data_IF_828547429002
#
_entry.id   IF_828547429002
#
_cell.length_a   1.000
_cell.length_b   1.000
_cell.length_c   1.000
_cell.angle_alpha   90.00
_cell.angle_beta   90.00
_cell.angle_gamma   90.00
#
_symmetry.space_group_name_H-M   'P 1'
#
loop_
_entity.id
_entity.type
_entity.pdbx_description
1 polymer ?
#
# COMPACT_ATOMS: atom_id res chain seq x y z
N UNK A 1 24.38 23.25 20.12
CA UNK A 1 24.43 23.11 18.69
C UNK A 1 23.70 21.79 17.96
N UNK A 2 22.86 22.42 16.69
CA UNK A 2 22.56 20.72 16.33
C UNK A 2 23.40 19.50 15.87
N UNK A 3 23.47 18.50 15.80
CA UNK A 3 23.72 17.19 15.04
C UNK A 3 24.61 17.75 13.78
N UNK A 4 25.61 17.10 13.97
CA UNK A 4 26.43 16.92 12.48
C UNK A 4 25.20 16.38 11.25
N UNK A 5 24.70 15.13 11.64
CA UNK A 5 23.70 14.67 10.93
C UNK A 5 22.22 15.30 10.25
N UNK A 6 22.24 16.54 11.38
CA UNK A 6 20.82 17.16 11.27
C UNK A 6 21.38 18.74 10.31
N UNK A 7 22.73 19.14 10.59
CA UNK A 7 23.25 19.85 9.78
C UNK A 7 22.91 19.49 8.11
N UNK A 8 23.29 18.48 8.10
CA UNK A 8 23.69 18.19 6.42
C UNK A 8 22.14 17.37 5.92
N UNK A 9 21.28 17.28 6.73
CA UNK A 9 19.56 17.16 5.69
C UNK A 9 18.93 18.86 5.79
N UNK A 10 19.44 19.89 6.60
CA UNK A 10 18.96 21.06 7.02
C UNK A 10 17.65 21.15 7.82
N UNK A 11 17.57 20.51 8.44
CA UNK A 11 16.01 20.62 9.60
C UNK A 11 16.39 21.05 10.70
N UNK A 12 17.43 21.64 10.86
CA UNK A 12 17.79 23.13 12.13
C UNK A 12 17.08 22.39 13.62
N UNK A 13 16.52 23.00 14.08
CA UNK A 13 16.09 22.84 15.65
C UNK A 13 14.62 22.22 15.46
N UNK A 14 13.78 22.05 14.48
CA UNK A 14 12.58 21.24 14.37
C UNK A 14 12.80 19.82 15.23
N UNK A 15 11.53 19.88 16.23
CA UNK A 15 11.30 18.43 16.92
C UNK A 15 11.17 17.52 15.88
N UNK A 16 11.66 16.15 16.08
CA UNK A 16 11.46 14.92 15.38
C UNK A 16 9.91 14.16 16.02
N UNK A 17 9.08 13.99 15.38
CA UNK A 17 7.70 13.86 16.05
C UNK A 17 7.23 12.54 15.58
N UNK A 18 6.32 11.75 16.41
CA UNK A 18 6.45 10.05 15.91
C UNK A 18 4.92 9.81 14.63
N UNK A 19 3.84 11.63 15.21
CA UNK A 19 2.73 10.71 14.00
C UNK A 19 1.82 11.05 14.46
N UNK A 20 1.79 11.20 15.93
CA UNK A 20 0.09 10.57 16.86
C UNK A 20 -0.65 11.63 16.44
N UNK A 21 -0.20 12.87 16.94
CA UNK A 21 -1.46 14.07 16.73
C UNK A 21 -2.18 14.32 14.51
N UNK A 22 -1.20 13.59 14.41
CA UNK A 22 -1.81 13.83 12.83
C UNK A 22 -2.61 12.22 12.77
N UNK A 23 -1.84 11.45 13.18
CA UNK A 23 -3.54 10.21 13.00
C UNK A 23 -4.54 9.81 13.76
N UNK A 24 -4.45 10.93 14.93
CA UNK A 24 -5.81 11.31 15.61
C UNK A 24 -6.85 13.00 14.80
N UNK A 25 -5.97 13.55 14.01
CA UNK A 25 -6.53 14.39 13.61
C UNK A 25 -7.41 13.83 12.03
N UNK A 26 -6.71 12.96 11.45
CA UNK A 26 -7.62 11.93 10.76
C UNK A 26 -8.21 10.96 10.29
N UNK A 27 -8.80 10.70 11.78
CA UNK A 27 -9.54 9.52 12.10
C UNK A 27 -10.69 8.93 11.61
N UNK A 28 -11.52 10.25 11.13
CA UNK A 28 -12.68 9.87 10.57
C UNK A 28 -12.39 9.64 8.98
N UNK A 29 -11.29 9.56 8.46
CA UNK A 29 -10.81 9.23 7.57
C UNK A 29 -10.82 7.79 7.35
N UNK A 30 -10.38 6.89 8.09
CA UNK A 30 -9.88 5.94 8.28
C UNK A 30 -11.41 5.15 8.67
N UNK A 31 -11.50 3.79 7.82
CA UNK A 31 -12.63 2.82 7.53
C UNK A 31 -13.51 3.30 6.24
N UNK A 32 -12.84 4.82 5.43
CA UNK A 32 -13.80 4.87 4.48
C UNK A 32 -13.14 4.29 3.24
N UNK A 33 -14.32 3.59 2.76
CA UNK A 33 -13.73 2.82 1.33
C UNK A 33 -12.85 3.79 0.26
N UNK A 34 -11.89 3.54 -0.16
CA UNK A 34 -11.04 3.81 -1.64
C UNK A 34 -11.33 3.09 -2.96
N UNK A 35 -12.16 1.73 -2.91
CA UNK A 35 -12.39 1.11 -3.87
C UNK A 35 -12.85 1.67 -5.52
N UNK A 36 -13.71 2.94 -5.11
CA UNK A 36 -14.52 3.15 -6.17
C UNK A 36 -12.87 4.08 -6.83
N UNK A 37 -12.57 5.08 -6.15
CA UNK A 37 -11.19 5.37 -6.27
C UNK A 37 -10.07 4.67 -7.34
N UNK A 38 -9.93 3.55 -6.78
CA UNK A 38 -8.76 2.58 -7.45
C UNK A 38 -9.51 1.89 -8.02
N UNK A 39 -10.49 2.07 -8.76
CA UNK A 39 -11.01 1.16 -9.89
C UNK A 39 -11.36 2.57 -10.98
N UNK A 40 -11.42 3.79 -10.70
CA UNK A 40 -11.52 4.69 -11.70
C UNK A 40 -10.24 4.64 -11.97
N UNK A 41 -9.08 4.81 -11.56
CA UNK A 41 -7.28 4.78 -11.56
C UNK A 41 -7.18 3.71 -12.50
N UNK A 42 -7.73 2.30 -12.06
CA UNK A 42 -7.44 0.92 -12.68
C UNK A 42 -8.17 1.55 -14.45
N UNK A 43 -9.27 1.88 -14.66
CA UNK A 43 -9.95 1.95 -15.65
C UNK A 43 -9.03 3.38 -16.58
N UNK A 44 -7.98 3.99 -16.07
CA UNK A 44 -7.60 4.93 -17.10
C UNK A 44 -5.97 4.77 -17.86
N UNK A 45 -5.81 3.88 -17.95
CA UNK A 45 -4.55 2.87 -18.54
C UNK A 45 -3.58 2.98 -17.64
N UNK A 46 -3.81 3.19 -16.46
CA UNK A 46 -2.75 2.84 -15.65
C UNK A 46 -2.36 1.56 -14.84
N UNK A 47 -0.80 1.72 -14.81
CA UNK A 47 -0.02 0.19 -14.15
C UNK A 47 -0.46 0.28 -12.84
N UNK A 48 -1.07 -0.95 -11.83
CA UNK A 48 -1.27 -1.00 -10.73
C UNK A 48 -0.56 -2.46 -10.20
N UNK A 49 0.28 -1.75 -8.88
CA UNK A 49 0.62 -2.93 -8.23
C UNK A 49 0.34 -2.61 -6.61
N UNK A 50 -0.32 -3.62 -6.39
CA UNK A 50 -0.82 -3.99 -4.92
C UNK A 50 0.39 -5.14 -4.64
N UNK A 51 0.72 -4.80 -3.12
CA UNK A 51 1.72 -5.83 -2.48
C UNK A 51 1.62 -6.16 -1.27
N UNK A 52 1.36 -7.54 -0.66
CA UNK A 52 1.03 -7.45 0.62
C UNK A 52 2.45 -8.55 1.11
N UNK A 53 3.39 -8.33 2.39
CA UNK A 53 3.71 -9.04 3.12
C UNK A 53 3.01 -10.34 3.85
N UNK A 54 3.23 -11.46 3.71
CA UNK A 54 2.75 -12.85 4.00
C UNK A 54 1.90 -13.06 5.28
N UNK A 55 3.66 -12.43 6.09
CA UNK A 55 3.43 -11.88 7.64
C UNK A 55 2.74 -11.13 8.20
N UNK A 56 2.08 -10.22 7.55
CA UNK A 56 1.59 -8.94 8.31
C UNK A 56 0.12 -8.89 8.87
N UNK A 57 -0.08 -8.59 10.21
CA UNK A 57 -1.25 -8.70 10.88
C UNK A 57 -2.30 -7.89 10.95
N UNK A 58 -1.31 -6.83 10.67
CA UNK A 58 -2.64 -5.14 10.64
C UNK A 58 -3.02 -5.62 9.72
N UNK A 59 -2.58 -5.68 8.59
CA UNK A 59 -3.06 -5.80 6.94
C UNK A 59 -2.66 -7.02 5.95
N UNK A 60 -3.65 -7.85 6.67
CA UNK A 60 -3.65 -9.51 6.06
C UNK A 60 -3.62 -9.52 4.02
N UNK A 61 -2.66 -10.01 3.55
CA UNK A 61 -3.02 -10.62 2.41
C UNK A 61 -4.37 -10.98 2.12
N UNK A 62 -4.83 -11.73 2.69
CA UNK A 62 -6.58 -12.22 2.60
C UNK A 62 -7.24 -10.97 3.09
N UNK A 63 -6.87 -10.50 3.57
CA UNK A 63 -8.25 -8.95 3.01
C UNK A 63 -8.04 -8.11 2.51
N UNK A 64 -6.61 -8.19 1.57
CA UNK A 64 -6.72 -7.24 0.75
C UNK A 64 -6.97 -8.09 -0.70
N UNK A 65 -6.89 -9.23 -0.73
CA UNK A 65 -7.64 -10.03 -1.88
C UNK A 65 -9.20 -10.01 -1.80
N UNK A 66 -9.81 -10.25 -0.57
CA UNK A 66 -11.09 -9.84 -0.50
C UNK A 66 -11.36 -8.07 -0.81
N UNK A 67 -11.02 -7.45 -0.86
CA UNK A 67 -11.34 -6.36 -0.78
C UNK A 67 -10.95 -6.29 -2.79
N UNK A 68 -9.69 -6.28 -3.16
CA UNK A 68 -9.64 -6.61 -4.44
C UNK A 68 -10.26 -7.25 -5.53
N UNK A 69 -11.29 -8.34 -4.80
CA UNK A 69 -11.89 -8.99 -5.25
C UNK A 69 -13.43 -7.96 -5.62
N UNK A 70 -13.64 -6.90 -4.70
CA UNK A 70 -14.88 -6.51 -4.80
C UNK A 70 -15.21 -5.12 -5.81
N UNK A 71 -13.36 -4.89 -6.26
CA UNK A 71 -13.09 -3.67 -7.04
C UNK A 71 -14.15 -4.09 -8.56
N UNK A 72 -14.72 -3.17 -9.05
CA UNK A 72 -15.48 -3.28 -10.52
C UNK A 72 -15.03 -2.72 -11.34
N UNK A 73 -14.29 -2.91 -12.18
CA UNK A 73 -13.40 -2.35 -13.35
C UNK A 73 -13.12 -2.90 -14.56
N UNK A 74 -13.01 -2.70 -15.47
CA UNK A 74 -13.00 -3.38 -16.72
C UNK A 74 -12.04 -4.56 -17.08
N UNK A 75 -11.79 -5.02 -16.12
CA UNK A 75 -10.80 -6.02 -16.62
C UNK A 75 -10.80 -7.25 -15.18
N UNK A 76 -11.98 -6.62 -14.14
CA UNK A 76 -11.94 -7.70 -12.78
C UNK A 76 -11.76 -9.38 -13.20
N UNK A 77 -12.77 -9.72 -14.10
CA UNK A 77 -12.68 -11.34 -14.02
C UNK A 77 -11.58 -11.82 -14.95
N UNK A 78 -10.87 -10.94 -15.63
CA UNK A 78 -10.07 -11.71 -16.00
C UNK A 78 -8.74 -11.83 -14.87
N UNK A 79 -8.76 -10.52 -14.00
CA UNK A 79 -7.61 -10.91 -12.96
C UNK A 79 -8.39 -11.79 -11.39
N UNK A 80 -9.97 -11.87 -11.71
CA UNK A 80 -10.24 -13.27 -10.74
C UNK A 80 -10.13 -14.54 -11.10
N UNK A 81 -9.72 -15.07 -12.80
CA UNK A 81 -9.40 -15.45 -13.37
C UNK A 81 -8.12 -16.44 -13.91
N UNK A 82 -7.65 -15.33 -13.44
CA UNK A 82 -5.66 -14.93 -13.98
C UNK A 82 -5.26 -16.45 -12.80
N UNK A 83 -4.14 -16.94 -13.84
CA UNK A 83 -3.47 -18.20 -13.08
C UNK A 83 -2.12 -17.75 -11.87
N UNK A 84 -2.43 -17.68 -10.59
CA UNK A 84 -1.41 -17.54 -9.84
C UNK A 84 -0.22 -17.90 -10.09
N UNK A 85 1.05 -17.33 -10.28
CA UNK A 85 2.48 -17.78 -10.34
C UNK A 85 3.07 -17.36 -9.17
N UNK A 86 4.03 -18.71 -8.83
CA UNK A 86 4.94 -18.13 -7.72
C UNK A 86 6.46 -17.21 -8.39
N UNK A 87 6.27 -15.58 -7.92
CA UNK A 87 7.58 -14.85 -8.39
C UNK A 87 8.77 -15.24 -7.75
N UNK A 88 9.68 -15.26 -8.45
CA UNK A 88 11.11 -15.27 -8.21
C UNK A 88 11.80 -13.78 -8.76
N UNK A 89 12.99 -13.81 -7.87
CA UNK A 89 13.83 -12.68 -8.12
C UNK A 89 14.78 -13.79 -8.98
N UNK A 90 15.22 -14.67 -8.59
CA UNK A 90 15.82 -15.91 -9.91
C UNK A 90 15.43 -16.98 -9.83
N UNK A 91 15.71 -18.06 -10.68
CA UNK A 91 14.89 -19.14 -10.99
C UNK A 91 15.42 -19.85 -9.84
N UNK A 92 16.18 -20.40 -9.28
CA UNK A 92 16.92 -20.80 -8.23
C UNK A 92 16.43 -20.25 -6.95
N UNK A 93 15.86 -19.74 -6.46
CA UNK A 93 15.60 -18.92 -5.33
C UNK A 93 14.43 -19.85 -5.09
N UNK A 94 14.62 -20.50 -3.43
CA UNK A 94 13.57 -21.47 -3.13
C UNK A 94 12.30 -20.48 -2.44
N UNK A 95 11.15 -21.11 -2.59
CA UNK A 95 10.50 -20.78 -1.75
C UNK A 95 10.61 -20.45 0.13
#
# INVERSE_FOLDING_TARGET
>A
MASEHRRQIHVGNMTYNDGEKVQIALQDDAMQSIANKVAMIANNDYKILIYNGLLDVIIPSSVTMNWINKLEWNYADQLRSAERIVWKVKEDDRE
#
